data_IF_042323670054
#
_entry.id   IF_042323670054
#
_cell.length_a   1.000
_cell.length_b   1.000
_cell.length_c   1.000
_cell.angle_alpha   90.00
_cell.angle_beta   90.00
_cell.angle_gamma   90.00
#
_symmetry.space_group_name_H-M   'P 1'
#
loop_
_entity.id
_entity.type
_entity.pdbx_description
1 polymer ?
#
# COMPACT_ATOMS: atom_id res chain seq x y z
N UNK A 1 -0.31 10.55 -12.97
CA UNK A 1 0.11 10.64 -11.86
C UNK A 1 -0.60 9.89 -10.32
N UNK A 2 -1.40 9.01 -11.14
CA UNK A 2 -2.61 8.49 -10.40
C UNK A 2 -2.12 6.59 -9.45
N UNK A 3 -1.13 6.19 -10.64
CA UNK A 3 -0.48 4.84 -10.13
C UNK A 3 -0.25 4.07 -8.71
N UNK A 4 0.58 5.55 -8.09
CA UNK A 4 1.35 5.52 -6.87
C UNK A 4 0.16 5.74 -5.47
N UNK A 5 -0.98 6.49 -6.17
CA UNK A 5 -1.96 6.39 -5.06
C UNK A 5 -2.69 5.26 -4.74
N UNK A 6 -3.08 3.94 -5.66
CA UNK A 6 -3.55 3.08 -5.35
C UNK A 6 -2.65 2.15 -4.42
N UNK A 7 -1.43 2.21 -4.97
CA UNK A 7 -0.46 1.06 -4.66
C UNK A 7 -0.44 1.62 -2.87
N UNK A 8 -0.03 3.01 -2.41
CA UNK A 8 -0.25 3.11 -1.36
C UNK A 8 -1.40 2.80 -0.26
N UNK A 9 -2.49 2.57 -1.22
CA UNK A 9 -3.76 2.14 -0.35
C UNK A 9 -3.70 0.83 0.22
N UNK A 10 -3.06 0.00 -0.68
CA UNK A 10 -2.89 -1.26 -0.38
C UNK A 10 -1.40 -1.88 0.45
N UNK A 11 -0.87 -0.42 0.19
CA UNK A 11 0.61 -0.91 1.55
C UNK A 11 -0.33 -0.46 3.10
N UNK A 12 -1.59 0.71 3.05
CA UNK A 12 -2.33 0.96 4.25
C UNK A 12 -3.05 -0.25 4.72
N UNK A 13 -3.66 -1.10 3.75
CA UNK A 13 -4.61 -2.26 4.05
C UNK A 13 -3.68 -3.34 4.45
N UNK A 14 -2.91 -3.72 3.95
CA UNK A 14 -2.05 -4.55 4.23
C UNK A 14 -1.58 -4.41 5.79
N UNK A 15 -1.32 -3.46 6.22
CA UNK A 15 -0.89 -2.80 7.39
C UNK A 15 -1.93 -3.14 8.28
N UNK A 16 -3.18 -2.42 7.94
CA UNK A 16 -4.64 -3.26 9.05
C UNK A 16 -4.71 -4.30 8.77
N UNK A 17 -4.17 -5.24 7.99
CA UNK A 17 -4.22 -6.60 8.10
C UNK A 17 -3.57 -7.39 8.88
N UNK A 18 -2.41 -6.87 9.56
CA UNK A 18 -1.26 -6.99 10.19
C UNK A 18 -0.08 -8.14 9.66
N UNK A 19 -0.36 -7.29 8.25
CA UNK A 19 0.75 -8.27 7.07
C UNK A 19 2.14 -7.96 7.62
N UNK A 20 3.63 -8.85 7.42
CA UNK A 20 4.39 -8.13 7.33
C UNK A 20 4.91 -7.23 6.69
N UNK A 21 6.01 -6.19 6.58
CA UNK A 21 6.44 -5.41 5.59
C UNK A 21 6.88 -6.81 3.99
N UNK A 22 7.52 -7.75 4.21
CA UNK A 22 8.00 -8.54 3.62
C UNK A 22 6.72 -9.15 2.61
N UNK A 23 5.48 -9.86 2.98
CA UNK A 23 4.22 -9.75 2.73
C UNK A 23 3.92 -8.81 1.95
N UNK A 24 3.57 -7.54 2.38
CA UNK A 24 3.17 -6.41 1.68
C UNK A 24 4.23 -6.44 0.02
N UNK A 25 5.51 -6.36 0.39
CA UNK A 25 6.12 -6.08 -0.70
C UNK A 25 5.92 -7.11 -2.06
N UNK A 26 5.87 -8.47 -1.56
CA UNK A 26 5.82 -9.75 -2.29
C UNK A 26 3.64 -9.56 -2.74
N UNK A 27 3.08 -8.64 -1.78
CA UNK A 27 1.60 -8.73 -2.30
C UNK A 27 1.53 -7.71 -3.38
N UNK A 28 2.36 -6.55 -3.26
CA UNK A 28 2.46 -5.61 -4.38
C UNK A 28 3.13 -5.81 -5.79
N UNK A 29 4.14 -6.44 -5.68
CA UNK A 29 4.95 -7.39 -7.03
C UNK A 29 3.86 -8.05 -7.56
N UNK A 30 3.31 -8.77 -6.97
CA UNK A 30 2.18 -9.48 -7.44
C UNK A 30 0.87 -8.56 -7.94
N UNK A 31 0.78 -8.15 -7.62
CA UNK A 31 -0.58 -6.93 -8.31
C UNK A 31 -0.03 -6.25 -9.37
N UNK A 32 1.11 -5.55 -9.21
CA UNK A 32 1.52 -4.47 -9.89
C UNK A 32 2.85 -4.43 -10.65
N UNK A 33 3.32 -5.56 -10.71
CA UNK A 33 4.48 -6.42 -11.23
C UNK A 33 5.90 -5.33 -11.57
N UNK A 34 6.03 -4.69 -12.84
CA UNK A 34 7.16 -3.88 -13.17
C UNK A 34 6.93 -2.23 -12.92
N UNK A 35 5.18 -2.03 -12.71
CA UNK A 35 4.83 -0.71 -12.12
C UNK A 35 4.71 -0.81 -10.93
N UNK A 36 5.51 -1.87 -9.88
CA UNK A 36 5.14 -2.11 -8.55
C UNK A 36 6.22 -0.71 -8.30
N UNK A 37 5.93 0.26 -6.85
CA UNK A 37 6.82 0.97 -6.49
C UNK A 37 7.85 -0.40 -5.39
N UNK A 38 9.46 0.38 -5.93
CA UNK A 38 10.35 0.09 -5.22
C UNK A 38 10.28 -0.70 -3.79
N UNK A 39 10.83 -1.97 -3.19
CA UNK A 39 10.85 -2.40 -2.47
C UNK A 39 10.97 -0.97 -0.95
N UNK A 40 12.26 -0.41 -1.36
CA UNK A 40 12.84 0.72 -0.83
C UNK A 40 11.82 1.92 0.08
N UNK A 41 10.58 2.29 -1.22
CA UNK A 41 9.20 3.04 -1.00
C UNK A 41 8.23 2.26 -0.18
N UNK A 42 8.45 1.66 -0.53
CA UNK A 42 7.04 -0.27 0.29
C UNK A 42 7.72 0.23 1.81
N UNK A 43 8.98 -0.13 1.54
CA UNK A 43 9.62 0.08 3.22
C UNK A 43 9.17 1.21 3.99
N UNK A 44 9.24 2.59 3.50
CA UNK A 44 9.31 3.66 4.11
C UNK A 44 7.99 4.10 4.65
N UNK A 45 6.99 3.78 3.78
CA UNK A 45 5.73 3.54 3.60
C UNK A 45 4.92 2.98 4.86
N UNK A 46 5.79 1.59 4.91
CA UNK A 46 5.49 0.47 5.92
C UNK A 46 5.88 1.59 7.31
N UNK A 47 7.08 2.19 7.61
CA UNK A 47 7.80 2.49 8.57
C UNK A 47 6.79 3.88 9.23
N UNK A 48 6.20 4.69 8.11
CA UNK A 48 5.14 5.63 8.34
C UNK A 48 4.39 5.20 8.93
N UNK A 49 3.50 4.39 7.89
CA UNK A 49 2.57 3.75 9.24
C UNK A 49 2.84 3.15 10.37
N UNK A 50 3.39 2.34 10.83
CA UNK A 50 4.69 2.17 12.16
C UNK A 50 4.25 3.23 13.07
N UNK A 51 4.90 3.79 12.89
CA UNK A 51 5.20 5.43 13.26
C UNK A 51 3.79 6.30 13.38
N UNK A 52 2.36 5.73 13.01
CA UNK A 52 1.00 6.81 12.90
C UNK A 52 1.07 8.19 12.38
N UNK A 53 2.42 8.22 11.44
CA UNK A 53 1.85 9.55 10.86
C UNK A 53 1.39 9.51 9.21
N UNK A 54 0.41 9.65 9.16
CA UNK A 54 -0.41 9.27 8.17
C UNK A 54 -1.03 10.60 8.12
N UNK A 55 -0.17 11.30 6.78
CA UNK A 55 -0.57 12.35 6.61
C UNK A 55 -0.87 11.71 5.23
N UNK A 56 -1.96 11.11 4.94
CA UNK A 56 -2.06 10.59 3.84
C UNK A 56 -3.29 12.15 3.55
N UNK A 57 -3.29 13.16 2.19
CA UNK A 57 -3.97 14.55 2.15
C UNK A 57 -5.41 13.82 2.09
N UNK A 58 -6.03 14.73 3.14
CA UNK A 58 -7.18 14.08 3.71
C UNK A 58 -8.48 15.04 2.59
N UNK A 59 -8.78 13.90 1.77
CA UNK A 59 -9.99 13.74 0.86
C UNK A 59 -10.33 12.57 0.93
N UNK A 60 -11.28 11.73 1.04
CA UNK A 60 -11.58 10.33 0.44
C UNK A 60 -11.05 9.28 1.66
N UNK A 61 -11.10 9.32 2.68
CA UNK A 61 -11.40 8.06 3.31
C UNK A 61 -12.60 7.59 3.05
N UNK A 62 -13.07 6.56 2.66
CA UNK A 62 -14.27 5.97 2.26
C UNK A 62 -14.42 5.50 0.73
N UNK A 63 -13.53 4.71 -0.07
CA UNK A 63 -13.99 3.69 -0.92
C UNK A 63 -12.66 2.53 -0.63
N UNK A 64 -12.84 1.21 0.07
CA UNK A 64 -11.88 0.10 -0.22
C UNK A 64 -12.26 -0.50 -1.36
N UNK A 65 -11.46 0.36 -2.69
CA UNK A 65 -11.38 -0.47 -3.74
C UNK A 65 -11.15 -1.87 -3.72
N UNK A 66 -12.12 -2.79 -3.58
CA UNK A 66 -11.96 -4.27 -3.53
C UNK A 66 -10.99 -4.87 -4.66
N UNK A 67 -11.16 -4.00 -5.60
CA UNK A 67 -10.63 -4.50 -6.79
C UNK A 67 -8.74 -4.99 -6.59
N UNK A 68 -7.85 -3.85 -5.62
CA UNK A 68 -6.78 -4.23 -5.28
C UNK A 68 -6.73 -5.56 -4.52
N UNK A 69 -7.56 -5.63 -3.47
CA UNK A 69 -7.55 -7.35 -3.31
C UNK A 69 -8.00 -8.63 -3.99
N UNK A 70 -8.74 -8.33 -5.42
CA UNK A 70 -9.07 -9.14 -6.38
C UNK A 70 -7.49 -9.28 -7.04
N UNK A 71 -6.70 -8.73 -7.12
CA UNK A 71 -5.30 -8.20 -7.71
C UNK A 71 -4.38 -8.95 -6.61
N UNK A 72 -4.25 -9.14 -5.58
CA UNK A 72 -3.38 -9.65 -4.50
C UNK A 72 -3.66 -11.44 -4.63
#
# INVERSE_FOLDING_TARGET
MTEKVEQRICIKFCFKLEKTCAETIEMLQKAFGDECMGKTQIKEWYKQFKNGRTSVSKSEQNQVNVDCFFRL
#
